data_IF_094330913163
#
_entry.id   IF_094330913163
#
_cell.length_a   1.000
_cell.length_b   1.000
_cell.length_c   1.000
_cell.angle_alpha   90.00
_cell.angle_beta   90.00
_cell.angle_gamma   90.00
#
_symmetry.space_group_name_H-M   'P 1'
#
loop_
_entity.id
_entity.type
_entity.pdbx_description
1 polymer ?
#
# COMPACT_ATOMS: atom_id res chain seq x y z
N UNK A 1 -12.71 30.02 86.92
CA UNK A 1 -11.58 30.34 85.40
C UNK A 1 -11.16 29.28 85.14
N UNK A 2 -11.03 28.03 85.35
CA UNK A 2 -10.36 26.23 85.29
C UNK A 2 -11.07 26.33 84.09
N UNK A 3 -12.61 26.23 84.11
CA UNK A 3 -13.39 25.32 83.10
C UNK A 3 -13.37 26.12 82.07
N UNK A 4 -13.03 27.24 81.87
CA UNK A 4 -12.91 28.51 80.59
C UNK A 4 -11.96 28.18 79.48
N UNK A 5 -10.79 27.89 79.84
CA UNK A 5 -9.50 27.54 80.08
C UNK A 5 -9.61 26.36 79.27
N UNK A 6 -10.15 25.10 79.84
CA UNK A 6 -9.98 23.77 79.12
C UNK A 6 -10.64 23.83 78.28
N UNK A 7 -12.07 24.46 78.38
CA UNK A 7 -13.11 24.72 77.18
C UNK A 7 -12.46 25.59 75.51
N UNK A 8 -11.70 26.67 76.00
CA UNK A 8 -10.74 27.11 74.97
C UNK A 8 -9.35 25.95 74.45
N UNK A 9 -9.49 25.01 75.16
CA UNK A 9 -7.85 24.71 74.55
C UNK A 9 -8.93 23.56 74.05
N UNK A 10 -9.84 22.94 74.34
CA UNK A 10 -10.59 22.09 73.78
C UNK A 10 -10.99 22.09 71.98
N UNK A 11 -11.76 23.69 71.88
CA UNK A 11 -12.00 24.11 70.88
C UNK A 11 -10.86 24.45 69.94
N UNK A 12 -9.55 24.59 70.25
CA UNK A 12 -8.33 25.19 69.44
C UNK A 12 -7.74 23.89 69.27
N UNK A 13 -8.28 22.72 69.67
CA UNK A 13 -7.81 21.32 69.23
C UNK A 13 -8.24 20.52 67.88
N UNK A 14 -9.52 21.25 68.67
CA UNK A 14 -11.25 20.44 67.66
C UNK A 14 -10.88 21.54 66.19
N UNK A 15 -10.25 22.65 66.17
CA UNK A 15 -10.17 23.53 64.75
C UNK A 15 -8.79 22.94 64.36
N UNK A 16 -7.70 22.38 64.91
CA UNK A 16 -6.89 22.04 64.46
C UNK A 16 -6.97 20.76 63.79
N UNK A 17 -7.23 19.77 64.38
CA UNK A 17 -7.38 18.76 64.05
C UNK A 17 -8.51 18.64 62.64
N UNK A 18 -9.61 19.08 62.56
CA UNK A 18 -10.71 19.99 61.70
C UNK A 18 -9.80 20.22 60.64
N UNK A 19 -8.95 21.17 60.47
CA UNK A 19 -8.11 21.80 59.51
C UNK A 19 -7.56 20.48 58.79
N UNK A 20 -6.43 19.87 60.05
CA UNK A 20 -5.52 18.93 59.94
C UNK A 20 -6.38 17.68 58.80
N UNK A 21 -7.42 17.31 58.72
CA UNK A 21 -8.24 16.11 58.33
C UNK A 21 -8.84 17.02 57.10
N UNK A 22 -9.27 17.60 57.09
CA UNK A 22 -9.66 19.05 55.32
C UNK A 22 -8.09 19.04 54.74
N UNK A 23 -7.25 19.46 54.79
CA UNK A 23 -6.00 19.58 54.51
C UNK A 23 -5.33 17.97 53.74
N UNK A 24 -5.83 16.97 54.38
CA UNK A 24 -5.95 15.71 54.03
C UNK A 24 -6.87 15.67 52.80
N UNK A 25 -7.76 15.35 53.41
CA UNK A 25 -8.90 15.67 52.28
C UNK A 25 -8.41 15.84 51.06
N UNK A 26 -8.62 17.62 51.08
CA UNK A 26 -7.70 18.58 50.26
C UNK A 26 -6.72 18.05 49.14
N UNK A 27 -5.70 17.63 49.39
CA UNK A 27 -4.73 16.96 48.66
C UNK A 27 -4.83 15.30 48.02
N UNK A 28 -5.44 14.58 49.05
CA UNK A 28 -6.43 13.38 48.77
C UNK A 28 -6.96 13.63 46.91
N UNK A 29 -7.87 14.67 46.85
CA UNK A 29 -9.25 15.18 45.89
C UNK A 29 -8.10 15.41 44.62
N UNK A 30 -7.41 16.35 45.23
CA UNK A 30 -6.35 16.78 44.23
C UNK A 30 -5.39 15.92 43.74
N UNK A 31 -5.25 14.94 43.76
CA UNK A 31 -4.35 13.50 43.40
C UNK A 31 -5.59 13.09 42.31
N UNK A 32 -6.50 12.53 43.40
CA UNK A 32 -7.58 11.89 41.90
C UNK A 32 -7.89 13.29 40.72
N UNK A 33 -8.64 14.31 40.91
CA UNK A 33 -8.88 15.26 40.10
C UNK A 33 -7.55 15.10 38.97
N UNK A 34 -6.22 14.81 39.51
CA UNK A 34 -5.79 14.64 38.41
C UNK A 34 -5.93 13.61 37.77
N UNK A 35 -5.90 12.59 38.38
CA UNK A 35 -5.54 10.98 37.87
C UNK A 35 -6.78 11.06 37.01
N UNK A 36 -8.40 11.07 37.21
CA UNK A 36 -9.12 11.02 36.48
C UNK A 36 -9.12 12.21 34.74
N UNK A 37 -8.52 13.36 35.30
CA UNK A 37 -8.22 14.50 34.11
C UNK A 37 -7.15 13.68 33.23
N UNK A 38 -6.28 12.51 33.91
CA UNK A 38 -5.48 12.00 32.97
C UNK A 38 -5.52 10.86 31.88
N UNK A 39 -6.90 10.30 32.77
CA UNK A 39 -7.43 9.41 31.83
C UNK A 39 -8.15 9.74 31.06
N UNK A 40 -9.21 10.81 31.30
CA UNK A 40 -10.05 11.50 30.60
C UNK A 40 -9.53 12.17 29.24
N UNK A 41 -8.30 12.44 29.16
CA UNK A 41 -7.31 13.12 28.11
C UNK A 41 -7.01 11.64 27.25
N UNK A 42 -6.40 10.71 27.58
CA UNK A 42 -6.11 9.44 27.07
C UNK A 42 -6.67 8.45 26.65
N UNK A 43 -8.12 8.62 27.42
CA UNK A 43 -9.52 7.76 26.82
C UNK A 43 -9.91 8.94 25.58
N UNK A 44 -9.99 10.44 25.56
CA UNK A 44 -9.83 11.11 24.59
C UNK A 44 -9.20 10.68 23.28
N UNK A 45 -8.08 10.70 23.61
CA UNK A 45 -7.22 10.57 22.30
C UNK A 45 -7.15 9.10 21.74
N UNK A 46 -7.86 8.24 22.60
CA UNK A 46 -8.13 6.82 21.89
C UNK A 46 -9.24 6.58 21.19
N UNK A 47 -9.98 7.30 21.48
CA UNK A 47 -11.64 7.33 20.66
C UNK A 47 -11.39 8.00 19.53
N UNK A 48 -10.76 9.16 19.37
CA UNK A 48 -10.32 9.36 17.96
C UNK A 48 -9.50 8.89 17.47
N UNK A 49 -8.79 7.23 17.73
CA UNK A 49 -7.74 6.55 17.18
C UNK A 49 -8.71 6.28 15.94
N UNK A 50 -7.61 6.35 14.80
CA UNK A 50 -8.43 5.96 13.00
C UNK A 50 -7.28 5.03 12.63
N UNK A 51 -7.06 3.87 12.08
CA UNK A 51 -5.82 2.91 12.20
C UNK A 51 -6.57 2.19 10.43
N UNK A 52 -5.31 2.76 9.44
CA UNK A 52 -6.19 1.87 8.28
C UNK A 52 -5.10 1.32 7.50
N UNK A 53 -4.96 0.39 6.83
CA UNK A 53 -4.15 -0.76 6.65
C UNK A 53 -4.37 -1.41 5.38
N UNK A 54 -3.79 -1.54 4.44
CA UNK A 54 -3.68 -1.63 2.62
C UNK A 54 -3.87 -3.46 2.49
N UNK A 55 -4.28 -3.75 1.47
CA UNK A 55 -4.03 -4.94 1.13
C UNK A 55 -2.91 -5.29 1.04
N UNK A 56 -2.46 -6.93 1.40
CA UNK A 56 -1.21 -7.77 1.67
C UNK A 56 -0.38 -7.76 0.17
N UNK A 57 0.74 -7.25 0.28
CA UNK A 57 1.82 -7.88 -0.56
C UNK A 57 2.43 -8.77 0.32
N UNK A 58 2.84 -10.07 -0.08
CA UNK A 58 3.77 -11.19 0.33
C UNK A 58 4.90 -11.46 -0.90
N UNK A 59 6.14 -11.51 -1.00
CA UNK A 59 6.96 -12.07 -1.16
C UNK A 59 6.80 -14.13 -0.75
N UNK A 60 6.53 -14.94 -0.73
CA UNK A 60 6.95 -16.45 -0.58
C UNK A 60 8.76 -16.92 -1.29
N UNK A 61 9.23 -17.20 -0.21
CA UNK A 61 10.53 -17.76 0.23
C UNK A 61 10.31 -19.47 0.18
N UNK A 62 10.43 -20.31 -0.84
CA UNK A 62 9.95 -21.66 -0.78
C UNK A 62 10.76 -22.43 -0.26
N UNK A 63 12.01 -21.76 0.16
CA UNK A 63 13.41 -22.70 0.66
C UNK A 63 13.08 -22.43 2.70
N UNK A 64 13.08 -21.66 3.07
CA UNK A 64 12.66 -20.83 4.56
C UNK A 64 10.93 -21.31 4.74
N UNK A 65 9.86 -21.93 3.65
CA UNK A 65 8.34 -21.91 4.43
C UNK A 65 8.07 -20.58 5.00
N UNK A 66 9.04 -19.26 4.53
CA UNK A 66 8.49 -18.37 5.08
C UNK A 66 7.46 -16.99 3.89
N UNK A 67 7.33 -15.89 4.67
CA UNK A 67 6.23 -15.04 3.80
C UNK A 67 7.14 -13.67 4.49
N UNK A 68 7.71 -13.02 3.40
CA UNK A 68 7.62 -11.72 4.03
C UNK A 68 6.97 -10.91 3.48
N UNK A 69 5.75 -10.41 3.86
CA UNK A 69 5.00 -9.56 4.41
C UNK A 69 4.58 -7.99 4.15
N UNK A 70 3.73 -7.34 3.71
CA UNK A 70 4.45 -6.06 3.45
C UNK A 70 2.87 -5.46 3.62
N UNK A 71 2.11 -4.62 4.25
CA UNK A 71 1.29 -3.90 4.62
C UNK A 71 2.20 -2.23 4.74
N UNK A 72 1.20 -1.55 4.48
CA UNK A 72 0.91 0.36 4.23
C UNK A 72 -0.04 0.54 5.28
N UNK A 73 0.50 1.02 5.89
CA UNK A 73 -0.40 1.44 7.64
C UNK A 73 -0.76 3.04 7.72
N UNK A 74 -1.63 3.37 7.86
CA UNK A 74 -1.88 4.74 8.03
C UNK A 74 -2.62 4.96 9.75
N UNK A 75 -2.26 5.92 10.33
CA UNK A 75 -2.63 6.31 11.94
C UNK A 75 -2.50 7.85 12.04
N UNK A 76 -4.21 7.96 12.41
CA UNK A 76 -4.55 9.24 12.31
C UNK A 76 -5.15 9.05 14.02
N UNK A 77 -4.58 10.35 14.95
CA UNK A 77 -5.02 10.60 16.29
C UNK A 77 -4.67 12.05 16.60
N UNK A 78 -5.58 12.89 17.17
CA UNK A 78 -5.42 13.77 18.31
C UNK A 78 -3.79 14.55 18.76
N UNK A 79 -2.95 13.97 18.34
CA UNK A 79 -1.74 14.41 18.70
C UNK A 79 -0.46 14.33 17.59
N UNK A 80 0.41 14.74 17.60
CA UNK A 80 1.77 14.67 16.53
C UNK A 80 2.46 13.41 16.28
N UNK A 81 2.26 12.91 17.89
CA UNK A 81 3.08 11.93 17.36
C UNK A 81 2.63 10.79 18.53
N UNK A 82 2.57 9.43 17.62
CA UNK A 82 2.39 8.10 18.59
C UNK A 82 3.77 7.37 18.09
N UNK A 83 3.52 6.67 18.85
CA UNK A 83 4.48 5.26 18.70
C UNK A 83 3.91 4.00 18.26
N UNK A 84 4.53 3.35 16.84
CA UNK A 84 3.53 2.20 16.50
C UNK A 84 4.48 0.79 16.98
N UNK A 85 4.47 0.24 17.41
CA UNK A 85 4.64 -1.21 18.15
C UNK A 85 4.12 -2.84 17.29
N UNK A 86 4.91 -3.12 16.38
CA UNK A 86 3.95 -4.11 15.50
C UNK A 86 5.23 -5.24 16.40
N UNK A 87 4.58 -6.85 16.13
CA UNK A 87 5.17 -7.70 16.57
C UNK A 87 3.67 -8.97 16.29
N UNK A 88 4.89 -9.87 15.52
CA UNK A 88 4.62 -11.11 15.17
C UNK A 88 4.18 -12.07 16.02
N UNK A 89 3.17 -12.92 16.10
CA UNK A 89 2.36 -13.58 16.59
C UNK A 89 2.18 -14.78 16.15
N UNK A 90 2.41 -16.08 16.99
CA UNK A 90 1.16 -17.18 15.76
C UNK A 90 0.14 -17.23 16.55
N UNK A 91 -0.91 -17.20 15.94
CA UNK A 91 -2.54 -16.95 16.26
C UNK A 91 -2.78 -17.73 17.48
N UNK A 92 -3.20 -17.12 18.53
CA UNK A 92 -4.26 -17.02 19.82
C UNK A 92 -5.42 -17.53 19.72
N UNK A 93 -6.39 -17.66 20.17
CA UNK A 93 -8.03 -16.90 19.90
C UNK A 93 -7.88 -15.74 19.34
N UNK A 94 -8.44 -15.07 18.80
CA UNK A 94 -8.88 -13.53 18.73
C UNK A 94 -8.95 -12.75 19.47
N UNK A 95 -9.52 -13.47 20.45
CA UNK A 95 -10.49 -12.36 22.13
C UNK A 95 -8.91 -12.60 22.72
N UNK A 96 -8.13 -13.46 22.42
CA UNK A 96 -6.99 -13.14 23.53
C UNK A 96 -5.51 -12.07 23.27
N UNK A 97 -5.70 -11.12 21.77
CA UNK A 97 -5.11 -10.54 21.28
C UNK A 97 -5.16 -9.30 22.38
N UNK A 98 -6.61 -8.95 22.84
CA UNK A 98 -6.59 -7.63 23.77
C UNK A 98 -5.77 -7.47 24.70
N UNK A 99 -5.48 -8.92 25.99
CA UNK A 99 -5.08 -8.68 26.70
C UNK A 99 -3.23 -9.41 26.79
N UNK A 100 -2.96 -9.96 25.17
CA UNK A 100 -1.99 -10.59 24.96
C UNK A 100 -0.86 -9.27 25.21
N UNK A 101 0.31 -9.92 26.03
CA UNK A 101 1.75 -8.78 25.97
C UNK A 101 2.73 -9.51 25.07
N UNK A 102 3.61 -9.06 24.37
CA UNK A 102 4.33 -9.35 22.98
C UNK A 102 5.35 -10.28 24.38
N UNK A 103 6.23 -11.12 24.35
CA UNK A 103 7.43 -12.06 24.80
C UNK A 103 8.67 -12.28 23.72
N UNK A 104 8.17 -12.43 22.36
CA UNK A 104 9.25 -12.95 21.85
C UNK A 104 9.78 -11.53 20.34
N UNK A 105 11.31 -11.98 19.94
CA UNK A 105 12.03 -11.11 19.28
C UNK A 105 11.33 -10.35 18.14
N UNK A 106 11.01 -9.31 18.04
CA UNK A 106 9.91 -8.30 16.88
C UNK A 106 10.79 -8.55 15.04
N UNK A 107 10.37 -9.24 14.76
CA UNK A 107 10.56 -9.52 13.20
C UNK A 107 9.78 -8.58 12.00
N UNK A 108 9.41 -7.18 12.72
CA UNK A 108 8.78 -6.07 11.73
C UNK A 108 9.50 -4.83 12.03
N UNK A 109 9.83 -4.10 10.89
CA UNK A 109 10.45 -3.21 10.45
C UNK A 109 8.97 -1.86 9.79
N UNK A 110 9.19 -1.06 9.99
CA UNK A 110 8.86 0.43 9.55
C UNK A 110 9.66 1.01 8.40
N UNK A 111 8.82 1.72 7.20
CA UNK A 111 9.67 2.22 6.60
C UNK A 111 8.80 3.12 5.67
N UNK A 112 9.46 4.61 5.50
CA UNK A 112 8.51 5.86 5.20
C UNK A 112 8.86 6.26 3.50
N UNK A 113 8.05 6.52 2.74
CA UNK A 113 8.53 6.80 1.33
C UNK A 113 9.71 7.90 1.50
N UNK A 114 10.94 7.88 0.50
CA UNK A 114 11.61 9.33 0.30
C UNK A 114 11.50 8.69 -1.56
N UNK A 115 12.09 9.99 -1.99
CA UNK A 115 12.02 10.28 -3.39
C UNK A 115 13.34 8.96 -4.30
N UNK A 116 13.75 8.66 -3.50
CA UNK A 116 15.02 7.38 -3.50
C UNK A 116 14.59 5.72 -3.50
N UNK A 117 13.02 6.18 -3.24
CA UNK A 117 12.70 4.47 -2.37
C UNK A 117 12.80 4.93 -1.14
N UNK A 118 12.25 3.60 -0.40
CA UNK A 118 11.94 3.35 0.56
C UNK A 118 13.00 3.33 1.70
N UNK A 119 13.17 3.79 2.83
CA UNK A 119 14.42 4.31 3.85
C UNK A 119 13.72 3.31 5.29
N UNK A 120 14.28 2.76 5.91
CA UNK A 120 13.97 2.63 7.02
C UNK A 120 13.89 3.66 8.22
N UNK A 121 12.68 3.49 8.91
CA UNK A 121 12.12 4.23 10.01
C UNK A 121 13.15 3.83 11.23
N UNK A 122 14.01 4.71 11.84
CA UNK A 122 14.89 4.77 13.11
C UNK A 122 13.43 4.48 14.42
N UNK A 123 14.18 2.68 14.95
CA UNK A 123 13.50 2.21 15.96
C UNK A 123 14.23 2.64 17.53
N UNK A 124 13.76 2.89 18.31
CA UNK A 124 13.80 2.57 19.70
C UNK A 124 13.33 1.52 20.14
N UNK A 125 14.67 0.97 21.69
CA UNK A 125 13.83 0.08 22.62
C UNK A 125 13.14 0.67 23.49
N UNK A 126 11.52 -0.15 23.41
CA UNK A 126 10.48 -0.04 24.73
C UNK A 126 11.52 -0.58 25.45
N UNK A 127 10.96 -0.61 26.83
CA UNK A 127 10.91 -1.56 28.18
C UNK A 127 10.59 -1.51 29.45
N UNK A 128 8.74 -0.86 29.48
CA UNK A 128 8.26 0.08 29.86
C UNK A 128 6.67 -1.01 30.60
N UNK A 129 6.44 -0.62 31.83
CA UNK A 129 5.08 -1.01 31.99
C UNK A 129 3.97 -0.12 30.87
N UNK A 130 3.29 -0.68 29.90
CA UNK A 130 2.42 -0.56 29.35
C UNK A 130 0.76 -0.42 29.82
N UNK A 131 -0.24 0.83 30.05
CA UNK A 131 -1.35 0.72 30.32
C UNK A 131 -2.35 1.06 29.47
N UNK A 132 -3.36 0.27 29.80
CA UNK A 132 -4.96 0.76 29.16
C UNK A 132 -5.63 2.36 29.68
N UNK A 133 -5.92 2.69 28.07
CA UNK A 133 -6.63 3.88 28.80
C UNK A 133 -7.80 4.16 29.80
N UNK A 134 -8.55 2.97 29.94
CA UNK A 134 -9.37 2.59 30.41
C UNK A 134 -9.45 2.26 31.84
N UNK A 135 -9.47 2.79 33.04
CA UNK A 135 -9.21 2.42 34.42
C UNK A 135 -7.68 2.77 34.62
N UNK A 136 -7.00 3.20 33.52
CA UNK A 136 -5.59 2.90 34.09
C UNK A 136 -5.12 1.75 34.86
N UNK A 137 -5.47 0.85 34.15
CA UNK A 137 -5.01 -0.37 34.61
C UNK A 137 -3.78 -1.11 33.78
N UNK A 138 -2.42 -1.43 34.51
CA UNK A 138 -1.13 -2.03 34.10
C UNK A 138 -2.25 -3.46 33.27
N UNK A 139 -1.32 -2.95 32.00
CA UNK A 139 -1.74 -4.25 31.10
C UNK A 139 -0.87 -5.18 31.19
N UNK A 140 0.52 -4.91 31.42
CA UNK A 140 1.76 -5.40 31.24
C UNK A 140 3.31 -4.67 31.04
N UNK A 141 4.40 -5.34 31.53
CA UNK A 141 5.39 -4.89 31.23
C UNK A 141 5.99 -5.40 29.80
N UNK A 142 6.16 -4.67 28.57
CA UNK A 142 7.05 -5.29 27.68
C UNK A 142 8.37 -5.32 27.94
N UNK A 143 9.53 -6.42 27.12
CA UNK A 143 10.94 -6.69 27.70
C UNK A 143 11.22 -6.68 26.18
N UNK A 144 11.79 -5.57 25.33
CA UNK A 144 13.40 -4.86 24.87
C UNK A 144 12.33 -5.14 23.43
N UNK A 145 11.45 -4.72 22.96
CA UNK A 145 10.67 -4.82 21.66
C UNK A 145 11.18 -3.25 20.91
N UNK A 146 11.27 -2.88 19.71
CA UNK A 146 11.70 -2.63 18.85
C UNK A 146 10.02 -1.18 18.76
N UNK A 147 10.26 -0.07 18.95
CA UNK A 147 9.17 1.05 18.84
C UNK A 147 9.28 2.40 17.52
N UNK A 148 8.35 2.61 17.06
CA UNK A 148 8.57 3.35 15.75
C UNK A 148 8.02 4.79 16.36
N UNK A 149 8.63 6.10 16.36
CA UNK A 149 7.51 7.14 16.12
C UNK A 149 7.33 7.21 14.90
N UNK A 150 5.78 7.57 14.87
CA UNK A 150 5.14 8.03 13.81
C UNK A 150 4.58 9.28 13.86
N UNK A 151 4.38 10.12 12.64
CA UNK A 151 3.38 11.40 12.70
C UNK A 151 2.22 10.80 12.60
N UNK A 152 1.25 11.58 13.58
CA UNK A 152 -0.18 11.55 12.82
C UNK A 152 -0.58 11.94 11.72
N UNK A 153 -1.57 11.39 11.05
CA UNK A 153 -1.90 11.26 9.40
C UNK A 153 -0.87 11.55 8.39
N UNK A 154 -0.12 10.05 8.37
CA UNK A 154 1.31 9.90 7.62
C UNK A 154 0.88 8.84 7.66
N UNK A 155 1.49 8.14 6.43
CA UNK A 155 1.72 6.69 5.74
C UNK A 155 3.04 5.96 5.86
N UNK A 156 3.40 4.70 6.74
CA UNK A 156 4.20 4.09 6.59
C UNK A 156 4.04 2.40 6.11
N UNK A 157 5.41 1.91 5.68
CA UNK A 157 5.55 0.44 5.33
C UNK A 157 5.26 -0.20 6.00
N UNK A 158 4.75 -1.12 6.76
CA UNK A 158 4.53 -1.78 7.67
C UNK A 158 5.34 -3.61 7.41
N UNK A 159 6.64 -4.08 7.07
CA UNK A 159 6.94 -4.92 6.50
C UNK A 159 7.63 -6.11 7.27
N UNK A 160 6.91 -7.58 7.58
CA UNK A 160 7.50 -8.25 8.70
C UNK A 160 7.78 -9.34 7.89
N UNK A 161 8.21 -10.14 8.52
CA UNK A 161 8.88 -11.86 8.41
C UNK A 161 7.91 -12.99 8.50
N UNK A 162 7.10 -13.80 8.40
CA UNK A 162 6.04 -14.77 9.25
C UNK A 162 6.48 -15.99 8.37
N UNK A 163 6.13 -16.81 9.42
CA UNK A 163 6.04 -18.18 8.31
C UNK A 163 4.36 -19.01 8.78
N UNK A 164 3.97 -20.12 8.42
CA UNK A 164 2.67 -20.41 8.40
C UNK A 164 2.03 -20.45 9.46
N UNK A 165 0.68 -19.85 9.84
CA UNK A 165 0.00 -19.43 10.97
C UNK A 165 0.27 -18.01 11.34
N UNK A 166 1.25 -17.27 11.40
CA UNK A 166 1.29 -16.40 12.01
C UNK A 166 0.67 -14.96 11.46
N UNK A 167 0.45 -14.03 12.67
CA UNK A 167 -0.12 -12.98 12.19
C UNK A 167 0.99 -11.37 12.62
N UNK A 168 0.41 -10.34 12.24
CA UNK A 168 1.08 -9.24 12.95
C UNK A 168 -0.15 -8.53 13.62
N UNK A 169 0.62 -8.46 14.71
CA UNK A 169 -0.31 -7.20 15.75
C UNK A 169 0.33 -5.94 15.81
N UNK A 170 -0.55 -5.10 15.77
CA UNK A 170 0.32 -3.38 15.22
C UNK A 170 -0.20 -2.37 16.84
N UNK A 171 0.48 -2.54 17.74
CA UNK A 171 -0.02 -1.65 18.92
C UNK A 171 0.19 0.05 18.60
N UNK A 172 -0.64 0.65 18.61
CA UNK A 172 -0.72 2.40 19.21
C UNK A 172 -0.29 2.62 20.22
N UNK A 173 1.03 3.08 20.49
CA UNK A 173 1.07 3.56 22.49
C UNK A 173 1.15 5.09 21.90
N UNK A 174 0.97 5.82 23.40
CA UNK A 174 1.54 7.17 23.56
C UNK A 174 2.01 7.50 24.89
N UNK A 175 2.81 8.21 24.87
CA UNK A 175 3.43 8.64 26.54
C UNK A 175 2.73 10.17 26.54
N UNK A 176 2.25 9.41 27.85
CA UNK A 176 2.01 10.58 28.23
C UNK A 176 2.15 10.87 29.90
N UNK A 177 2.66 11.64 31.13
CA UNK A 177 2.34 12.20 32.00
C UNK A 177 3.27 10.92 33.05
N UNK A 178 4.37 10.47 32.12
CA UNK A 178 5.28 9.25 32.99
C UNK A 178 5.03 8.28 32.30
N UNK A 179 4.18 7.48 31.43
CA UNK A 179 3.16 6.17 31.41
C UNK A 179 3.18 6.25 29.73
N UNK A 180 3.21 4.73 29.65
CA UNK A 180 2.93 4.32 28.06
C UNK A 180 1.17 3.82 27.97
N UNK A 181 0.86 4.53 27.33
CA UNK A 181 -0.49 4.07 27.26
C UNK A 181 -0.68 3.73 25.67
N UNK A 182 -1.54 2.02 25.87
CA UNK A 182 -1.80 1.34 24.37
C UNK A 182 -3.14 2.46 24.07
N UNK A 183 -3.12 2.97 22.95
CA UNK A 183 -4.64 3.98 22.71
C UNK A 183 -5.51 3.02 21.60
N UNK A 184 -4.82 2.03 21.00
CA UNK A 184 -5.85 1.01 20.12
C UNK A 184 -4.25 -0.34 20.05
N UNK A 185 -5.05 -1.45 18.89
CA UNK A 185 -4.35 -2.55 17.99
C UNK A 185 -5.36 -3.29 17.63
N UNK A 186 -4.63 -3.54 16.10
CA UNK A 186 -4.93 -4.13 15.72
C UNK A 186 -4.52 -5.47 14.47
N UNK A 187 -4.57 -6.02 14.16
CA UNK A 187 -3.76 -7.11 13.89
C UNK A 187 -4.04 -7.44 12.14
N UNK A 188 -3.20 -7.97 11.55
CA UNK A 188 -3.29 -8.53 9.98
C UNK A 188 -3.03 -9.97 9.75
N UNK A 189 -4.05 -10.72 9.24
CA UNK A 189 -3.69 -11.85 9.05
C UNK A 189 -3.40 -12.25 7.67
N UNK A 190 -2.41 -12.37 7.67
CA UNK A 190 -1.71 -13.03 5.90
C UNK A 190 -2.83 -14.45 5.23
N UNK A 191 -3.35 -15.21 6.12
CA UNK A 191 -3.72 -15.97 5.78
C UNK A 191 -5.86 -16.13 5.58
N UNK A 192 -6.13 -15.06 6.18
CA UNK A 192 -8.36 -15.18 6.09
C UNK A 192 -7.75 -13.29 5.71
N UNK A 193 -9.27 -13.70 4.37
CA UNK A 193 -9.67 -11.88 4.22
C UNK A 193 -10.50 -11.01 4.55
N UNK A 194 -10.27 -11.79 5.91
CA UNK A 194 -10.17 -10.90 7.27
C UNK A 194 -10.14 -9.79 7.59
N UNK A 195 -9.79 -8.86 7.17
CA UNK A 195 -9.07 -7.69 7.92
C UNK A 195 -9.98 -6.83 8.39
N UNK A 196 -9.95 -7.02 10.25
CA UNK A 196 -10.51 -6.06 10.93
C UNK A 196 -10.77 -4.41 10.98
N UNK A 197 -11.28 -3.66 9.76
CA UNK A 197 -12.09 -2.71 10.17
C UNK A 197 -12.12 -1.10 9.31
N UNK A 198 -12.91 -0.29 9.32
CA UNK A 198 -13.26 0.27 8.05
C UNK A 198 -13.09 1.55 7.79
N UNK A 199 -13.02 1.92 6.05
CA UNK A 199 -12.21 3.13 5.80
C UNK A 199 -12.62 4.39 5.65
N UNK A 200 -11.90 5.39 5.54
CA UNK A 200 -12.46 6.86 4.86
C UNK A 200 -10.97 7.40 3.52
N UNK A 201 -11.72 7.63 2.57
CA UNK A 201 -11.32 8.05 1.21
C UNK A 201 -10.10 9.08 1.70
N UNK A 202 -8.72 9.12 0.80
CA UNK A 202 -7.84 10.29 0.44
C UNK A 202 -8.70 11.15 -0.95
N UNK A 203 -8.91 12.55 -0.81
CA UNK A 203 -8.88 12.93 -2.05
C UNK A 203 -7.93 13.76 -2.19
N UNK A 204 -6.86 13.90 -3.32
CA UNK A 204 -5.93 14.55 -3.68
C UNK A 204 -6.30 15.70 -5.20
N UNK A 205 -6.30 16.65 -5.10
CA UNK A 205 -5.59 17.73 -6.35
C UNK A 205 -4.69 17.73 -6.48
N UNK A 206 -4.68 17.55 -8.11
CA UNK A 206 -3.10 17.53 -8.94
C UNK A 206 -2.88 18.67 -9.59
N UNK A 207 -1.60 18.58 -9.55
CA UNK A 207 -1.11 19.99 -10.73
C UNK A 207 0.47 18.87 -11.00
N UNK A 208 0.20 19.02 -12.20
CA UNK A 208 1.11 18.52 -13.42
C UNK A 208 2.64 18.64 -13.63
N UNK A 209 3.61 17.59 -13.71
CA UNK A 209 4.47 17.56 -14.46
C UNK A 209 5.19 17.30 -13.12
N UNK A 210 6.08 16.03 -12.87
CA UNK A 210 7.62 15.66 -12.14
C UNK A 210 8.61 16.23 -12.59
N UNK A 211 9.05 17.62 -11.87
CA UNK A 211 10.10 18.37 -12.22
C UNK A 211 11.75 17.02 -12.40
N UNK A 212 11.58 16.01 -11.32
CA UNK A 212 12.23 15.34 -11.59
C UNK A 212 13.06 14.35 -12.66
N UNK A 213 11.87 14.67 -13.55
CA UNK A 213 12.19 14.21 -14.76
C UNK A 213 13.47 14.69 -16.00
N UNK A 214 14.01 15.63 -15.31
CA UNK A 214 14.90 17.05 -16.00
C UNK A 214 16.45 15.81 -16.15
N UNK A 215 16.37 14.54 -15.02
CA UNK A 215 17.87 14.53 -15.22
C UNK A 215 17.55 13.65 -15.61
N UNK A 216 16.94 12.03 -16.01
CA UNK A 216 16.47 10.99 -16.39
C UNK A 216 17.07 10.88 -17.87
N UNK A 217 18.43 10.36 -18.28
CA UNK A 217 18.62 9.61 -19.80
C UNK A 217 17.40 8.83 -20.39
N UNK A 218 17.07 9.49 -21.07
CA UNK A 218 15.53 9.14 -21.52
C UNK A 218 16.34 7.46 -22.14
N UNK A 219 14.49 6.54 -22.00
CA UNK A 219 14.83 5.09 -22.64
C UNK A 219 15.27 5.39 -24.21
N UNK A 220 16.24 5.01 -24.98
CA UNK A 220 16.26 5.51 -26.53
C UNK A 220 15.35 6.36 -27.19
N UNK A 221 15.78 7.51 -26.82
CA UNK A 221 14.39 8.37 -28.09
C UNK A 221 14.62 8.18 -29.63
N UNK A 222 15.03 7.01 -29.49
CA UNK A 222 15.19 7.05 -31.64
C UNK A 222 15.32 5.49 -31.91
N UNK A 223 15.63 4.32 -31.09
CA UNK A 223 15.06 3.12 -31.88
C UNK A 223 13.27 2.74 -31.63
N UNK A 224 12.19 2.59 -32.70
CA UNK A 224 11.19 2.40 -32.61
C UNK A 224 10.86 0.93 -31.40
N UNK A 225 10.20 0.79 -30.80
CA UNK A 225 10.24 -0.28 -29.79
C UNK A 225 9.63 -1.41 -30.83
N UNK A 226 10.07 -2.31 -30.92
CA UNK A 226 9.11 -3.25 -32.06
C UNK A 226 8.38 -4.25 -31.29
N UNK A 227 8.23 -4.22 -30.34
CA UNK A 227 7.13 -4.89 -29.36
C UNK A 227 6.52 -4.18 -28.11
N UNK A 228 5.86 -4.25 -27.35
CA UNK A 228 5.33 -3.49 -26.17
C UNK A 228 4.69 -4.38 -26.01
N UNK A 229 4.29 -4.87 -24.34
CA UNK A 229 3.66 -5.72 -23.75
C UNK A 229 3.35 -4.81 -22.88
N UNK A 230 1.85 -5.05 -22.13
CA UNK A 230 0.92 -4.63 -21.02
C UNK A 230 0.37 -5.81 -20.41
N UNK A 231 0.15 -5.18 -19.13
CA UNK A 231 -0.93 -6.61 -18.54
C UNK A 231 -1.04 -5.79 -16.85
N UNK A 232 -2.52 -6.13 -16.23
CA UNK A 232 -2.81 -5.57 -15.25
C UNK A 232 -3.81 -6.72 -14.75
N UNK A 233 -3.35 -6.88 -13.11
CA UNK A 233 -5.01 -7.55 -12.47
C UNK A 233 -5.71 -6.56 -12.23
N UNK A 234 -7.21 -7.12 -12.38
CA UNK A 234 -7.88 -6.22 -12.06
C UNK A 234 -9.55 -7.07 -11.08
N UNK A 235 -9.91 -6.29 -10.52
CA UNK A 235 -10.93 -7.15 -9.62
C UNK A 235 -11.97 -5.57 -9.95
N UNK A 236 -13.45 -6.73 -10.15
CA UNK A 236 -14.26 -5.55 -9.73
C UNK A 236 -15.23 -5.90 -8.45
N UNK A 237 -15.32 -4.72 -8.06
CA UNK A 237 -15.52 -4.49 -6.72
C UNK A 237 -17.65 -4.01 -6.88
N UNK A 238 -17.97 -2.86 -8.14
CA UNK A 238 -18.97 -2.91 -7.61
C UNK A 238 -19.62 -2.88 -9.19
N UNK A 239 -20.87 -2.79 -9.58
CA UNK A 239 -21.83 -3.01 -11.02
C UNK A 239 -21.55 -1.19 -11.64
N UNK A 240 -20.91 -0.75 -12.67
CA UNK A 240 -21.40 0.11 -12.77
C UNK A 240 -22.50 0.58 -13.91
N UNK A 241 -23.00 0.99 -14.01
CA UNK A 241 -24.41 1.60 -15.10
C UNK A 241 -24.08 2.78 -16.34
N UNK A 242 -22.76 3.34 -15.92
CA UNK A 242 -22.01 3.90 -16.82
C UNK A 242 -20.61 3.18 -17.07
N UNK A 243 -20.06 3.86 -17.66
CA UNK A 243 -18.83 3.03 -18.45
C UNK A 243 -17.75 3.44 -17.18
N UNK A 244 -17.11 2.54 -16.09
CA UNK A 244 -16.19 2.47 -15.54
C UNK A 244 -15.04 2.34 -15.97
N UNK A 245 -13.64 3.17 -16.12
CA UNK A 245 -12.50 3.29 -16.84
C UNK A 245 -11.73 1.84 -16.11
N UNK A 246 -11.04 1.31 -16.35
CA UNK A 246 -10.05 0.22 -15.76
C UNK A 246 -8.41 1.21 -16.31
N UNK A 247 -8.54 0.93 -17.63
CA UNK A 247 -7.01 0.94 -18.24
C UNK A 247 -7.38 2.33 -19.48
N UNK A 248 -6.40 3.19 -19.70
CA UNK A 248 -6.41 4.22 -20.99
C UNK A 248 -4.76 3.86 -21.38
N UNK A 249 -4.77 3.23 -22.53
CA UNK A 249 -3.30 3.41 -23.34
C UNK A 249 -3.22 4.40 -24.50
N UNK A 250 -2.68 4.97 -24.34
CA UNK A 250 -2.74 6.10 -25.41
C UNK A 250 -1.05 6.28 -26.15
N UNK A 251 -0.98 6.22 -27.31
CA UNK A 251 0.30 5.33 -28.21
C UNK A 251 0.22 6.69 -28.98
N UNK A 252 1.12 7.36 -29.38
CA UNK A 252 1.99 8.00 -30.32
C UNK A 252 2.67 7.03 -31.31
N UNK A 253 1.98 6.45 -32.31
CA UNK A 253 2.59 5.92 -34.06
C UNK A 253 3.86 6.81 -34.37
N UNK A 254 4.78 5.42 -35.22
CA UNK A 254 5.85 6.15 -36.12
C UNK A 254 5.04 7.35 -36.75
N UNK A 255 4.06 7.46 -37.52
CA UNK A 255 3.90 8.45 -38.39
C UNK A 255 2.94 9.35 -38.00
N UNK A 256 3.12 9.86 -36.49
CA UNK A 256 2.35 10.63 -35.83
C UNK A 256 1.33 10.88 -35.04
N UNK A 257 0.48 9.43 -35.70
CA UNK A 257 -0.76 9.36 -35.14
C UNK A 257 -1.30 9.17 -33.89
N UNK A 258 -1.92 9.62 -33.39
CA UNK A 258 -2.87 8.98 -31.64
C UNK A 258 -3.08 8.11 -31.92
N UNK A 259 -3.26 6.75 -31.28
CA UNK A 259 -3.84 5.13 -30.77
C UNK A 259 -4.48 5.65 -29.87
N UNK A 260 -5.82 4.91 -28.75
CA UNK A 260 -5.70 5.06 -27.75
C UNK A 260 -6.70 3.64 -27.82
N UNK A 261 -6.01 3.10 -26.76
CA UNK A 261 -6.95 1.57 -25.86
C UNK A 261 -7.43 1.98 -24.91
N UNK A 262 -8.72 1.63 -24.45
CA UNK A 262 -9.43 1.30 -23.35
C UNK A 262 -9.75 0.46 -22.70
N UNK A 263 -9.76 0.15 -21.81
CA UNK A 263 -10.68 -0.81 -21.17
C UNK A 263 -11.42 -0.32 -19.91
N UNK A 264 -12.68 -0.95 -19.92
CA UNK A 264 -13.49 -0.36 -19.06
C UNK A 264 -14.76 -1.94 -18.89
N UNK A 265 -15.69 -1.19 -17.87
CA UNK A 265 -16.27 -2.16 -17.54
C UNK A 265 -17.63 -1.50 -17.55
N UNK A 266 -18.77 -2.06 -17.70
CA UNK A 266 -20.32 -1.45 -18.01
C UNK A 266 -21.26 -2.85 -18.00
N UNK A 267 -22.06 -2.28 -16.86
CA UNK A 267 -23.18 -3.55 -16.66
C UNK A 267 -22.84 -4.98 -16.64
N UNK A 268 -22.05 -5.25 -15.78
CA UNK A 268 -21.60 -6.01 -15.37
C UNK A 268 -20.37 -7.16 -16.48
N UNK A 269 -20.34 -5.98 -17.72
CA UNK A 269 -19.72 -6.50 -18.65
C UNK A 269 -18.35 -6.18 -19.23
N UNK A 270 -17.09 -6.69 -19.63
CA UNK A 270 -15.83 -6.15 -19.62
C UNK A 270 -15.65 -5.50 -21.14
N UNK A 271 -15.56 -4.74 -21.51
CA UNK A 271 -15.55 -4.22 -23.01
C UNK A 271 -14.11 -3.46 -23.10
N UNK A 272 -12.97 -3.72 -24.48
CA UNK A 272 -12.46 -3.39 -24.93
C UNK A 272 -12.73 -2.33 -26.43
N UNK A 273 -12.15 -1.36 -26.26
CA UNK A 273 -12.47 0.45 -27.34
C UNK A 273 -11.13 0.20 -28.15
N UNK A 274 -11.04 0.50 -29.35
CA UNK A 274 -9.76 1.16 -29.65
C UNK A 274 -10.11 2.39 -30.73
N UNK A 275 -9.62 3.16 -30.59
CA UNK A 275 -9.34 4.60 -31.53
C UNK A 275 -8.73 5.32 -31.74
N UNK A 276 -8.65 5.77 -33.27
CA UNK A 276 -7.76 6.71 -34.06
C UNK A 276 -7.83 7.59 -33.76
N UNK A 277 -7.40 8.55 -32.82
CA UNK A 277 -7.60 9.70 -32.39
C UNK A 277 -8.01 10.69 -33.37
N UNK A 278 -6.85 10.89 -34.56
CA UNK A 278 -6.99 11.52 -35.84
C UNK A 278 -7.85 11.61 -36.99
N UNK A 279 -8.91 10.73 -36.72
CA UNK A 279 -10.03 9.72 -38.05
C UNK A 279 -10.80 9.40 -37.69
N UNK A 280 -11.34 9.46 -36.29
CA UNK A 280 -12.65 9.02 -35.45
C UNK A 280 -13.15 7.91 -35.99
N UNK A 281 -12.21 6.66 -36.52
CA UNK A 281 -12.22 5.52 -36.85
C UNK A 281 -11.68 4.64 -35.28
N UNK A 282 -12.86 3.91 -35.19
CA UNK A 282 -12.92 3.26 -33.71
C UNK A 282 -13.56 1.67 -33.70
N UNK A 283 -12.99 0.87 -32.83
CA UNK A 283 -13.56 -0.75 -32.62
C UNK A 283 -13.89 -0.96 -31.18
N UNK A 284 -15.07 -1.53 -31.16
CA UNK A 284 -15.27 -1.67 -29.94
C UNK A 284 -15.27 -3.31 -29.32
N UNK A 285 -15.23 -4.20 -28.52
CA UNK A 285 -15.59 -5.27 -28.39
C UNK A 285 -16.17 -5.67 -27.30
N UNK A 286 -17.39 -6.65 -27.24
CA UNK A 286 -17.22 -7.05 -25.55
C UNK A 286 -15.75 -8.04 -25.36
N UNK A 287 -16.08 -8.36 -24.17
CA UNK A 287 -14.54 -9.18 -23.91
C UNK A 287 -15.27 -10.71 -23.01
N UNK A 288 -16.17 -10.16 -21.68
CA UNK A 288 -16.62 -10.95 -20.91
C UNK A 288 -17.77 -10.81 -19.92
N UNK A 289 -19.09 -12.01 -19.02
CA UNK A 289 -19.19 -10.86 -18.22
C UNK A 289 -18.37 -10.89 -16.78
N UNK A 290 -18.33 -9.99 -16.25
CA UNK A 290 -17.45 -10.28 -15.18
C UNK A 290 -18.36 -10.46 -13.48
N UNK A 291 -17.60 -11.04 -12.69
CA UNK A 291 -18.22 -11.87 -11.55
C UNK A 291 -17.58 -10.73 -10.70
N UNK A 292 -18.47 -10.03 -9.56
CA UNK A 292 -17.44 -9.25 -8.55
C UNK A 292 -16.92 -9.81 -7.62
N UNK A 293 -16.23 -9.32 -7.13
CA UNK A 293 -14.98 -10.29 -5.75
C UNK A 293 -13.55 -10.94 -6.75
N UNK A 294 -13.90 -11.08 -7.93
CA UNK A 294 -13.56 -11.92 -8.72
C UNK A 294 -12.23 -11.06 -9.67
N UNK A 295 -11.27 -12.01 -9.46
CA UNK A 295 -9.83 -11.30 -9.99
C UNK A 295 -9.35 -11.83 -11.33
N UNK A 296 -8.92 -10.90 -11.98
CA UNK A 296 -8.79 -11.13 -13.54
C UNK A 296 -7.37 -10.24 -13.99
N UNK A 297 -7.00 -11.07 -15.31
CA UNK A 297 -5.90 -10.76 -15.31
C UNK A 297 -5.77 -10.46 -16.81
N UNK A 298 -5.70 -9.03 -17.32
CA UNK A 298 -5.96 -8.89 -18.72
C UNK A 298 -3.88 -8.75 -19.37
N UNK A 299 -3.80 -9.38 -20.71
CA UNK A 299 -2.17 -9.20 -21.07
C UNK A 299 -2.65 -8.64 -22.63
N UNK A 300 -1.98 -7.68 -22.97
CA UNK A 300 -2.18 -6.92 -24.07
C UNK A 300 -1.21 -6.86 -24.72
N UNK A 301 -0.38 -7.00 -26.22
CA UNK A 301 0.87 -7.20 -26.44
C UNK A 301 0.51 -6.73 -28.47
N UNK A 302 1.43 -6.02 -28.54
CA UNK A 302 1.38 -5.32 -30.12
C UNK A 302 2.85 -5.12 -30.97
N UNK A 303 2.92 -4.92 -31.83
CA UNK A 303 4.10 -4.43 -32.53
C UNK A 303 4.68 -5.04 -33.59
N UNK A 304 5.88 -4.69 -34.51
CA UNK A 304 5.75 -5.27 -35.49
C UNK A 304 6.38 -6.61 -35.95
N UNK A 305 7.06 -7.18 -34.11
CA UNK A 305 7.61 -8.46 -34.07
C UNK A 305 6.41 -9.24 -32.89
N UNK A 306 5.36 -8.77 -32.70
CA UNK A 306 4.48 -9.93 -31.87
C UNK A 306 3.07 -10.45 -32.86
N UNK A 307 3.52 -10.57 -34.06
CA UNK A 307 3.48 -11.48 -35.55
C UNK A 307 1.77 -10.78 -35.77
N UNK A 308 1.68 -9.71 -35.42
CA UNK A 308 0.65 -8.60 -36.20
C UNK A 308 0.58 -7.38 -35.66
N UNK A 309 1.30 -6.60 -36.66
CA UNK A 309 1.99 -5.47 -36.64
C UNK A 309 0.67 -4.59 -36.47
N UNK A 310 -0.50 -4.65 -36.58
CA UNK A 310 -1.57 -3.79 -37.05
C UNK A 310 -2.91 -4.08 -35.70
N UNK A 311 -2.49 -4.93 -34.98
CA UNK A 311 -3.61 -5.06 -33.75
C UNK A 311 -3.03 -5.18 -32.69
N UNK A 312 -4.09 -4.86 -31.82
CA UNK A 312 -4.11 -5.59 -30.31
C UNK A 312 -4.39 -6.63 -29.77
N UNK A 313 -2.83 -7.38 -29.64
CA UNK A 313 -3.64 -9.01 -29.36
C UNK A 313 -3.73 -8.60 -27.85
N UNK A 314 -5.12 -8.71 -27.73
CA UNK A 314 -6.02 -9.22 -25.84
C UNK A 314 -6.31 -9.99 -25.37
N UNK A 315 -5.62 -10.45 -24.10
CA UNK A 315 -5.95 -11.69 -23.81
C UNK A 315 -6.21 -12.07 -21.95
N UNK A 316 -7.78 -12.14 -21.50
CA UNK A 316 -8.26 -12.33 -20.85
C UNK A 316 -7.73 -13.47 -20.43
N UNK A 317 -7.42 -13.56 -18.71
CA UNK A 317 -7.39 -14.98 -17.82
C UNK A 317 -8.43 -14.70 -16.49
N UNK A 318 -8.92 -15.54 -16.22
CA UNK A 318 -9.15 -15.85 -14.78
C UNK A 318 -8.94 -17.29 -13.90
N UNK A 319 -8.06 -17.39 -12.43
CA UNK A 319 -7.42 -18.45 -12.26
C UNK A 319 -6.27 -19.06 -13.18
N UNK A 320 -5.49 -18.19 -13.86
CA UNK A 320 -4.74 -18.68 -14.67
C UNK A 320 -5.15 -19.22 -15.90
N UNK A 321 -6.09 -19.55 -15.75
CA UNK A 321 -6.94 -20.19 -17.33
C UNK A 321 -7.09 -19.20 -18.27
N UNK A 322 -7.31 -18.97 -19.69
CA UNK A 322 -7.76 -18.07 -20.47
C UNK A 322 -9.27 -18.32 -20.44
N UNK A 323 -10.00 -17.16 -20.21
CA UNK A 323 -11.24 -16.63 -20.23
C UNK A 323 -11.75 -16.44 -21.83
N UNK A 324 -10.84 -15.62 -22.00
CA UNK A 324 -11.20 -15.14 -23.63
C UNK A 324 -10.00 -14.29 -24.13
N UNK A 325 -10.02 -14.24 -25.44
CA UNK A 325 -8.60 -13.57 -26.22
C UNK A 325 -9.81 -12.78 -27.18
N UNK A 326 -9.20 -11.31 -27.73
CA UNK A 326 -9.73 -10.80 -28.74
C UNK A 326 -8.57 -9.77 -29.70
N UNK A 327 -8.35 -9.47 -30.98
CA UNK A 327 -7.81 -8.84 -31.77
C UNK A 327 -8.27 -7.12 -31.87
N UNK A 328 -8.04 -6.21 -31.65
CA UNK A 328 -8.58 -5.03 -31.74
C UNK A 328 -7.81 -4.28 -32.73
N UNK A 329 -7.99 -3.56 -33.90
CA UNK A 329 -7.30 -2.97 -35.11
C UNK A 329 -6.51 -1.56 -34.36
N UNK A 330 -5.48 -1.83 -34.80
CA UNK A 330 -4.54 -0.35 -33.84
C UNK A 330 -4.61 1.18 -35.12
N UNK A 331 -4.90 0.81 -36.54
CA UNK A 331 -5.22 1.12 -37.58
C UNK A 331 -3.52 1.91 -37.98
N UNK A 332 -3.08 1.66 -37.16
CA UNK A 332 -1.43 1.88 -37.82
C UNK A 332 -0.51 1.09 -37.20
N UNK A 333 0.44 1.00 -37.89
CA UNK A 333 1.65 0.04 -37.62
C UNK A 333 2.34 0.81 -35.89
N UNK A 334 2.22 0.59 -34.71
CA UNK A 334 2.93 0.99 -33.37
C UNK A 334 4.00 0.61 -33.20
N UNK A 335 4.96 0.87 -33.69
CA UNK A 335 6.51 0.87 -33.48
C UNK A 335 6.54 2.55 -32.67
N UNK A 336 5.68 2.94 -31.27
CA UNK A 336 5.56 4.08 -31.19
C UNK A 336 7.39 4.34 -29.99
N UNK A 337 7.48 5.77 -29.81
CA UNK A 337 8.23 6.56 -28.72
C UNK A 337 7.90 6.78 -27.70
N UNK A 338 6.47 7.18 -27.46
CA UNK A 338 5.82 7.59 -25.95
C UNK A 338 4.65 6.63 -25.97
N UNK A 339 4.30 6.09 -24.59
CA UNK A 339 3.08 5.55 -24.21
C UNK A 339 2.71 6.32 -22.69
N UNK A 340 1.51 6.85 -22.77
CA UNK A 340 0.59 7.59 -21.59
C UNK A 340 -0.18 6.22 -21.43
N UNK A 341 0.20 5.99 -20.21
CA UNK A 341 -0.85 4.96 -19.59
C UNK A 341 -1.94 5.61 -17.89
N UNK A 342 -2.91 5.51 -18.62
CA UNK A 342 -3.98 6.04 -17.06
C UNK A 342 -4.90 5.01 -16.50
N UNK A 343 -4.70 4.72 -15.47
CA UNK A 343 -5.82 3.66 -14.58
C UNK A 343 -6.35 4.46 -13.91
N UNK A 344 -8.09 3.66 -14.34
CA UNK A 344 -8.68 3.87 -13.26
C UNK A 344 -9.74 4.87 -13.47
N UNK A 345 -10.79 5.23 -13.20
CA UNK A 345 -11.84 6.40 -13.22
C UNK A 345 -12.02 6.91 -11.58
N UNK A 346 -12.98 7.94 -11.35
CA UNK A 346 -13.47 8.48 -10.62
C UNK A 346 -14.76 7.63 -10.10
N UNK A 347 -14.81 6.59 -11.13
CA UNK A 347 -16.64 5.56 -11.00
C UNK A 347 -15.70 4.48 -10.22
N UNK A 348 -16.27 4.55 -8.96
CA UNK A 348 -15.81 3.13 -7.81
C UNK A 348 -16.73 1.65 -8.35
N UNK A 349 -15.17 1.25 -9.03
CA UNK A 349 -16.52 -0.12 -10.22
C UNK A 349 -15.49 -1.01 -9.84
N UNK A 350 -13.66 -0.91 -9.74
CA UNK A 350 -12.50 -1.58 -9.81
C UNK A 350 -11.74 -1.55 -9.02
N UNK A 351 -10.83 -2.63 -8.71
CA UNK A 351 -9.82 -2.49 -8.08
C UNK A 351 -8.68 -3.04 -8.90
N UNK A 352 -7.34 -2.34 -9.07
CA UNK A 352 -6.22 -2.65 -9.94
C UNK A 352 -4.98 -3.23 -9.03
N UNK A 353 -4.42 -3.99 -9.09
CA UNK A 353 -3.62 -4.34 -7.28
C UNK A 353 -2.01 -4.35 -8.08
N UNK A 354 -2.12 -4.55 -9.48
CA UNK A 354 -0.55 -4.52 -9.75
C UNK A 354 -0.84 -4.20 -11.66
N UNK A 355 0.41 -3.80 -12.34
CA UNK A 355 0.54 -3.40 -14.15
C UNK A 355 1.87 -3.69 -14.08
N UNK A 356 2.28 -4.19 -15.76
CA UNK A 356 3.47 -3.85 -15.37
C UNK A 356 3.20 -3.43 -17.44
N UNK A 357 4.59 -2.74 -18.06
CA UNK A 357 4.91 -2.80 -19.22
C UNK A 357 6.65 -3.46 -19.59
N UNK A 358 6.38 -4.23 -20.96
CA UNK A 358 7.59 -4.36 -20.94
C UNK A 358 7.74 -4.21 -22.82
N UNK A 359 8.79 -3.45 -22.53
CA UNK A 359 8.98 -3.67 -24.75
C UNK A 359 10.57 -4.32 -24.93
N UNK A 360 10.46 -4.89 -26.17
CA UNK A 360 11.61 -5.43 -27.14
C UNK A 360 12.15 -5.17 -28.24
N UNK A 361 13.22 -5.55 -28.13
CA UNK A 361 14.12 -4.64 -29.16
C UNK A 361 14.08 -5.44 -30.62
N UNK A 362 14.23 -6.64 -30.36
CA UNK A 362 13.96 -7.44 -31.56
C UNK A 362 13.66 -8.70 -31.33
N UNK A 363 13.08 -9.99 -32.29
CA UNK A 363 12.62 -10.89 -32.12
C UNK A 363 13.22 -12.14 -31.29
N UNK A 364 14.36 -12.11 -30.99
CA UNK A 364 15.15 -12.56 -30.29
C UNK A 364 14.76 -12.37 -28.65
N UNK A 365 14.47 -11.22 -28.37
CA UNK A 365 13.67 -11.04 -27.02
C UNK A 365 12.18 -10.76 -27.01
N UNK A 366 11.86 -11.93 -27.48
CA UNK A 366 10.41 -12.44 -27.29
C UNK A 366 10.04 -13.34 -26.58
N UNK A 367 11.26 -14.37 -25.80
CA UNK A 367 11.44 -15.29 -24.95
C UNK A 367 10.82 -14.84 -23.45
N UNK A 368 12.09 -13.87 -23.41
CA UNK A 368 12.02 -12.86 -22.34
C UNK A 368 10.74 -11.67 -22.51
N UNK A 369 10.61 -11.32 -23.09
CA UNK A 369 9.20 -10.60 -23.70
C UNK A 369 7.97 -11.43 -22.81
N UNK A 370 7.49 -12.37 -23.38
CA UNK A 370 6.29 -13.03 -22.82
C UNK A 370 6.24 -13.60 -21.41
N UNK A 371 7.88 -13.85 -21.10
CA UNK A 371 8.16 -14.39 -19.63
C UNK A 371 7.57 -13.22 -18.91
N UNK A 372 7.50 -12.16 -18.74
CA UNK A 372 7.41 -10.70 -18.13
C UNK A 372 5.72 -11.14 -17.33
N UNK A 373 5.25 -11.05 -18.77
CA UNK A 373 3.60 -11.53 -18.41
C UNK A 373 3.25 -12.73 -17.69
N UNK A 374 3.90 -14.34 -18.09
CA UNK A 374 4.19 -15.16 -16.86
C UNK A 374 4.41 -15.39 -16.28
N UNK A 375 5.26 -14.62 -15.69
CA UNK A 375 5.57 -14.12 -13.93
C UNK A 375 3.99 -13.70 -13.36
N UNK A 376 3.52 -12.45 -13.88
CA UNK A 376 2.86 -11.61 -12.97
C UNK A 376 1.43 -12.43 -12.85
N UNK A 377 1.22 -13.17 -14.05
CA UNK A 377 -0.26 -14.22 -14.45
C UNK A 377 0.19 -15.45 -13.41
N UNK A 378 1.14 -16.14 -13.16
CA UNK A 378 1.64 -17.13 -12.20
C UNK A 378 1.25 -17.12 -10.61
N UNK A 379 2.21 -16.01 -10.75
CA UNK A 379 2.35 -15.74 -9.10
C UNK A 379 0.82 -14.81 -8.30
N UNK A 380 0.12 -14.26 -9.24
CA UNK A 380 -1.26 -13.36 -8.84
C UNK A 380 -1.15 -11.96 -8.65
N UNK A 381 -2.47 -11.56 -7.84
CA UNK A 381 -2.83 -10.21 -7.90
C UNK A 381 -1.50 -9.54 -6.72
N UNK A 382 -1.56 -10.48 -5.61
CA UNK A 382 -1.24 -9.82 -4.84
C UNK A 382 0.30 -10.15 -4.67
N UNK A 383 1.00 -10.86 -5.32
CA UNK A 383 2.24 -11.52 -4.88
C UNK A 383 3.18 -10.04 -5.58
N UNK A 384 4.36 -9.12 -4.76
CA UNK A 384 5.00 -8.21 -5.47
C UNK A 384 6.60 -8.70 -4.83
N UNK A 385 7.25 -9.36 -5.66
CA UNK A 385 8.77 -9.62 -5.90
C UNK A 385 9.16 -8.98 -7.19
N UNK A 386 10.02 -7.75 -7.06
CA UNK A 386 10.45 -7.37 -7.87
C UNK A 386 11.73 -7.59 -8.40
N UNK A 387 12.57 -8.58 -8.06
CA UNK A 387 13.82 -9.22 -8.00
C UNK A 387 13.38 -10.04 -9.42
N UNK A 388 12.30 -10.70 -9.86
CA UNK A 388 12.44 -11.61 -10.69
C UNK A 388 11.98 -10.55 -12.24
N UNK A 389 11.36 -9.96 -12.37
CA UNK A 389 11.40 -8.88 -13.11
C UNK A 389 12.87 -8.04 -13.48
N UNK A 390 13.78 -7.80 -12.35
CA UNK A 390 15.11 -7.46 -12.58
C UNK A 390 16.11 -8.63 -13.14
N UNK A 391 15.60 -9.62 -12.39
CA UNK A 391 16.37 -10.70 -13.48
C UNK A 391 16.16 -11.21 -15.29
N UNK A 392 14.77 -10.94 -14.97
CA UNK A 392 14.31 -11.19 -16.42
C UNK A 392 14.94 -10.19 -17.44
N UNK A 393 15.32 -8.93 -17.13
CA UNK A 393 15.36 -7.92 -18.24
C UNK A 393 17.40 -7.80 -18.05
N UNK A 394 18.01 -8.08 -16.75
CA UNK A 394 19.19 -8.78 -16.82
C UNK A 394 19.63 -9.42 -17.56
N UNK A 395 18.91 -10.80 -17.87
CA UNK A 395 19.62 -12.01 -18.42
C UNK A 395 18.86 -12.25 -19.86
N UNK A 396 18.24 -11.03 -20.42
CA UNK A 396 17.43 -10.46 -21.64
C UNK A 396 19.16 -9.90 -22.20
N UNK A 397 20.07 -9.40 -21.43
CA UNK A 397 21.15 -8.98 -22.44
C UNK A 397 20.66 -8.29 -23.08
N UNK A 398 19.96 -7.15 -23.03
CA UNK A 398 19.99 -5.80 -23.78
C UNK A 398 19.22 -6.08 -24.88
N UNK A 399 18.00 -7.62 -24.70
CA UNK A 399 16.97 -7.99 -25.80
C UNK A 399 15.51 -7.51 -25.50
N UNK A 400 15.68 -7.26 -24.06
CA UNK A 400 14.27 -5.86 -24.00
C UNK A 400 15.06 -4.33 -24.11
N UNK A 401 14.13 -3.37 -24.01
CA UNK A 401 14.45 -2.32 -24.48
C UNK A 401 14.39 -1.75 -22.26
N UNK A 402 12.88 -2.32 -22.08
CA UNK A 402 12.64 -1.53 -20.89
C UNK A 402 11.21 -2.30 -20.11
N UNK A 403 11.30 -3.16 -18.43
CA UNK A 403 10.31 -3.25 -18.01
C UNK A 403 9.70 -2.30 -16.99
N UNK A 404 8.66 -2.02 -17.08
CA UNK A 404 7.76 -0.93 -16.12
C UNK A 404 6.99 -1.74 -15.30
N UNK A 405 7.00 -1.34 -13.85
CA UNK A 405 6.24 -2.22 -13.09
C UNK A 405 5.50 -0.95 -11.82
N UNK A 406 4.19 -1.46 -11.83
CA UNK A 406 3.41 -0.94 -10.96
C UNK A 406 2.76 -1.66 -9.86
N UNK A 407 3.08 -1.46 -8.39
CA UNK A 407 1.88 -2.63 -7.27
C UNK A 407 0.62 -1.26 -6.93
N UNK A 408 -0.19 -1.31 -6.35
CA UNK A 408 -1.28 -0.61 -6.01
C UNK A 408 -1.51 -1.18 -4.88
N UNK A 409 -1.30 -0.55 -3.65
CA UNK A 409 -1.28 -0.66 -2.31
C UNK A 409 -3.08 -1.03 -1.67
N UNK A 410 -3.74 0.43 -2.55
CA UNK A 410 -4.95 -0.32 -1.70
C UNK A 410 -5.52 0.08 -3.57
N UNK A 411 -6.12 -1.59 -3.81
CA UNK A 411 -6.90 -1.94 -5.16
C UNK A 411 -7.97 -0.82 -5.07
N UNK A 412 -7.70 0.65 -5.45
CA UNK A 412 -8.84 1.02 -5.88
C UNK A 412 -9.64 1.58 -7.63
N UNK A 413 -10.70 1.92 -7.93
CA UNK A 413 -11.22 2.29 -8.95
C UNK A 413 -10.54 3.82 -9.64
N UNK A 414 -10.31 4.43 -8.29
CA UNK A 414 -9.97 5.76 -8.20
C UNK A 414 -8.29 6.03 -7.56
N UNK A 415 -7.09 5.28 -8.41
CA UNK A 415 -5.93 5.26 -7.54
C UNK A 415 -5.51 6.72 -7.24
N UNK A 416 -4.59 6.82 -6.20
CA UNK A 416 -4.12 8.44 -6.46
C UNK A 416 -3.34 8.78 -7.96
N UNK A 417 -3.79 10.13 -8.17
CA UNK A 417 -3.30 10.28 -9.75
C UNK A 417 -1.37 10.21 -9.88
N UNK A 418 -1.14 9.99 -8.64
CA UNK A 418 0.36 9.92 -8.96
C UNK A 418 0.57 8.57 -7.72
N UNK A 419 1.08 7.50 -8.99
CA UNK A 419 1.15 6.20 -8.52
C UNK A 419 3.21 6.02 -8.55
N UNK A 420 4.05 5.24 -7.56
CA UNK A 420 5.05 4.95 -7.87
C UNK A 420 5.36 4.01 -8.75
N UNK A 421 6.04 3.56 -9.57
CA UNK A 421 6.67 2.48 -10.43
C UNK A 421 8.32 2.16 -10.31
N UNK A 422 8.73 1.19 -10.62
CA UNK A 422 10.08 1.09 -11.12
C UNK A 422 9.59 0.74 -12.53
N UNK A 423 10.79 1.59 -13.17
CA UNK A 423 11.40 1.16 -14.41
C UNK A 423 12.78 0.22 -14.25
N UNK A 424 13.16 -0.50 -14.97
CA UNK A 424 14.06 -0.87 -15.55
C UNK A 424 14.26 -0.80 -16.90
N UNK A 425 15.29 -0.54 -17.09
CA UNK A 425 15.79 -0.08 -18.51
C UNK A 425 17.33 -0.29 -19.47
N UNK A 426 17.42 -0.09 -20.49
CA UNK A 426 18.89 -0.29 -21.15
C UNK A 426 18.86 1.24 -21.19
N UNK A 427 20.28 2.14 -20.67
CA UNK A 427 19.90 3.57 -21.59
C UNK A 427 20.77 3.47 -22.77
N UNK A 428 21.30 4.60 -23.53
CA UNK A 428 21.26 4.71 -24.85
C UNK A 428 23.15 4.54 -24.48
N UNK A 429 23.57 3.24 -24.88
CA UNK A 429 25.49 2.90 -25.00
C UNK A 429 25.95 1.58 -24.94
N UNK A 430 27.03 1.64 -24.84
CA UNK A 430 27.14 0.40 -24.39
C UNK A 430 27.31 -0.02 -22.25
N UNK A 431 25.89 0.11 -22.30
CA UNK A 431 26.03 -0.79 -21.00
C UNK A 431 25.68 -1.95 -20.60
N UNK A 432 26.59 -2.86 -20.19
CA UNK A 432 26.56 -4.39 -19.67
C UNK A 432 25.12 -4.61 -18.30
N UNK A 433 24.45 -3.34 -17.94
CA UNK A 433 23.74 -3.67 -16.77
C UNK A 433 22.81 -2.79 -17.00
N UNK A 434 21.52 -3.07 -16.92
CA UNK A 434 20.34 -2.10 -17.22
C UNK A 434 20.02 -0.91 -15.72
N UNK A 435 19.76 0.13 -16.32
CA UNK A 435 19.26 0.98 -14.98
C UNK A 435 18.14 1.06 -14.19
N UNK A 436 18.20 0.85 -12.60
CA UNK A 436 16.90 1.09 -12.17
C UNK A 436 16.71 2.86 -11.88
N UNK A 437 15.32 2.63 -12.29
CA UNK A 437 14.63 4.44 -12.10
C UNK A 437 13.35 3.56 -10.96
N UNK A 438 13.18 4.98 -9.92
CA UNK A 438 12.23 4.78 -9.27
C UNK A 438 11.54 5.92 -9.88
N UNK A 439 10.28 5.93 -10.27
CA UNK A 439 9.65 6.60 -10.94
C UNK A 439 9.05 7.34 -10.00
N UNK A 440 9.66 8.98 -9.74
CA UNK A 440 9.03 9.37 -8.21
C UNK A 440 7.32 10.36 -8.69
N UNK A 441 7.05 9.96 -8.45
CA UNK A 441 5.71 10.89 -8.04
C UNK A 441 5.28 10.63 -6.56
N UNK A 442 4.65 12.24 -6.39
CA UNK A 442 3.90 11.97 -5.17
C UNK A 442 2.46 11.74 -4.94
N UNK A 443 2.60 10.80 -4.62
CA UNK A 443 1.58 9.65 -3.64
C UNK A 443 1.45 8.79 -2.97
N UNK A 444 0.49 8.28 -1.86
CA UNK A 444 0.47 7.46 -0.76
C UNK A 444 0.67 5.69 -0.84
N UNK A 445 0.29 5.99 -2.55
CA UNK A 445 -0.33 3.63 -2.42
C UNK A 445 0.55 3.01 -3.14
N UNK A 446 1.90 3.14 -3.21
CA UNK A 446 3.17 2.24 -3.54
C UNK A 446 4.29 1.33 -2.34
N UNK A 447 3.95 0.08 -2.45
CA UNK A 447 5.32 -0.38 -2.28
C UNK A 447 6.19 -1.05 -3.28
N UNK A 448 7.55 -1.36 -2.57
CA UNK A 448 8.67 -1.74 -3.50
C UNK A 448 9.06 -2.81 -2.50
N UNK A 449 9.16 -4.19 -2.43
CA UNK A 449 9.42 -5.04 -1.80
C UNK A 449 10.58 -5.64 -2.71
N UNK A 450 11.86 -4.73 -1.94
CA UNK A 450 13.25 -5.11 -2.91
C UNK A 450 14.15 -6.23 -2.15
#
# INVERSE_FOLDING_TARGET
MNNAIIALLLVVITIALSLGVFSLYSFYFSNVQYSVSTQGNVITVSKYLQIEVSNLAYFYNSKGNDFNVSYLIWVSVPVTKVVVLPFVVSPMNYSLLYYYIPNQTQNASLFYSSQNGYKPLNSFTISNNIYLPQEGILLGKVSSLSAFNVSSNTTYILSAKLNLNQIIVVWILYYYQGKWYRLGYTYLNPFDQGVGLYVVSSTGNYNSYSKALQNANAPHFVTSQKAIGFGLWFKPIANSSIKALILNLSFVATNGNNVSLMIFQQNEKLYVYSTLLSSSQSSQTFLCNLNLNQWYFINISYGAITGNSKSFNITLYSNGKILNYTNLPSYTQLNGYNISVKFGSSTLADAISQAFLVSAQSSNGLGSFYNVSKIMLKNGPFYNNTLIFNETIVNSKNLLYDIGYWYFVWPTSNPPSQISGILWYYPQGNYQYPLIYYIPESGQNTYVIA
#
